data_IF_239249875037
#
_entry.id   IF_239249875037
#
_cell.length_a   1.000
_cell.length_b   1.000
_cell.length_c   1.000
_cell.angle_alpha   90.00
_cell.angle_beta   90.00
_cell.angle_gamma   90.00
#
_symmetry.space_group_name_H-M   'P 1'
#
loop_
_entity.id
_entity.type
_entity.pdbx_description
1 polymer ?
#
# COMPACT_ATOMS: atom_id res chain seq x y z
N UNK A 1 -9.84 -4.62 -14.44
CA UNK A 1 -11.46 -5.66 -14.92
C UNK A 1 -12.98 -5.05 -14.04
N UNK A 2 -13.33 -4.03 -14.81
CA UNK A 2 -14.36 -3.14 -14.10
C UNK A 2 -15.51 -3.64 -13.63
N UNK A 3 -15.94 -4.85 -14.16
CA UNK A 3 -16.91 -5.56 -13.65
C UNK A 3 -16.79 -6.65 -12.05
N UNK A 4 -15.51 -6.54 -11.49
CA UNK A 4 -15.25 -7.07 -10.20
C UNK A 4 -14.02 -5.82 -9.14
N UNK A 5 -14.74 -5.96 -8.13
CA UNK A 5 -14.27 -5.02 -6.82
C UNK A 5 -12.66 -5.95 -6.36
N UNK A 6 -11.64 -5.69 -6.29
CA UNK A 6 -10.85 -6.70 -5.86
C UNK A 6 -10.26 -6.56 -4.73
N UNK A 7 -9.68 -7.00 -3.73
CA UNK A 7 -9.32 -6.68 -2.47
C UNK A 7 -7.48 -7.83 -2.15
N UNK A 8 -6.78 -6.99 -1.56
CA UNK A 8 -5.24 -7.49 -1.30
C UNK A 8 -4.89 -7.03 0.38
N UNK A 9 -4.65 -8.04 1.13
CA UNK A 9 -4.63 -8.00 2.77
C UNK A 9 -2.98 -6.98 2.98
N UNK A 10 -2.83 -6.52 3.82
CA UNK A 10 -1.65 -6.15 4.10
C UNK A 10 -1.64 -6.14 6.09
N UNK A 11 -0.69 -5.81 6.28
CA UNK A 11 0.00 -5.90 7.91
C UNK A 11 0.55 -4.77 8.36
N UNK A 12 -0.15 -3.71 9.29
CA UNK A 12 0.65 -3.04 10.12
C UNK A 12 1.15 -3.47 11.71
N UNK A 13 2.55 -3.19 11.63
CA UNK A 13 2.70 -3.66 13.17
C UNK A 13 3.17 -2.76 14.09
N UNK A 14 2.91 -1.89 13.76
CA UNK A 14 2.56 -0.26 14.35
C UNK A 14 1.09 0.76 14.43
N UNK A 15 0.61 1.17 15.33
CA UNK A 15 -0.58 2.56 15.12
C UNK A 15 0.29 3.34 13.79
N UNK A 16 -0.34 3.77 12.88
CA UNK A 16 0.10 4.24 11.69
C UNK A 16 -0.85 5.30 10.83
N UNK A 17 -0.50 6.49 10.48
CA UNK A 17 -1.28 7.12 9.39
C UNK A 17 -0.53 6.82 7.93
N UNK A 18 -1.91 6.29 7.05
CA UNK A 18 -1.66 5.85 6.15
C UNK A 18 -1.67 7.05 4.67
N UNK A 19 -0.43 7.08 4.43
CA UNK A 19 -0.51 8.61 3.57
C UNK A 19 -0.46 8.25 1.88
N UNK A 20 -0.31 7.52 1.89
CA UNK A 20 -0.27 7.02 -0.11
C UNK A 20 -0.74 5.83 -0.11
N UNK A 21 -1.15 5.46 -2.05
CA UNK A 21 -1.00 4.03 -2.05
C UNK A 21 -0.57 3.96 -3.52
N UNK A 22 0.50 3.16 -3.52
CA UNK A 22 1.09 2.88 -4.86
C UNK A 22 0.54 1.56 -5.12
N UNK A 23 0.16 0.82 -6.68
CA UNK A 23 -0.22 -0.32 -6.70
C UNK A 23 -0.15 -0.27 -8.60
N UNK A 24 0.19 -1.59 -9.16
CA UNK A 24 0.50 -2.13 -10.59
C UNK A 24 -0.96 -2.53 -11.50
N UNK A 25 -1.37 -1.88 -12.33
CA UNK A 25 -2.42 -2.82 -13.31
C UNK A 25 -1.69 -2.58 -15.30
N UNK A 26 -2.22 -4.03 -15.71
CA UNK A 26 -1.68 -4.08 -16.63
C UNK A 26 -3.28 -4.16 -17.66
N UNK A 27 -3.35 -3.21 -18.76
CA UNK A 27 -4.24 -2.92 -19.88
C UNK A 27 -3.72 -3.41 -21.41
N UNK A 28 -4.71 -3.33 -21.94
CA UNK A 28 -4.72 -3.93 -23.26
C UNK A 28 -4.37 -2.47 -24.14
N UNK A 29 -5.42 -1.88 -23.59
CA UNK A 29 -5.52 -0.17 -24.27
C UNK A 29 -5.68 1.07 -23.42
N UNK A 30 -5.30 2.19 -23.90
CA UNK A 30 -5.53 2.86 -22.61
C UNK A 30 -6.84 3.21 -22.13
N UNK A 31 -7.50 3.09 -23.27
CA UNK A 31 -9.19 3.13 -23.00
C UNK A 31 -9.88 1.93 -21.52
N UNK A 32 -9.27 1.02 -21.41
CA UNK A 32 -9.49 -0.05 -20.60
C UNK A 32 -9.33 0.82 -18.92
N UNK A 33 -8.46 1.50 -18.62
CA UNK A 33 -8.45 3.03 -17.52
C UNK A 33 -9.40 3.66 -17.87
N UNK A 34 -10.32 3.43 -16.75
CA UNK A 34 -11.59 4.23 -16.62
C UNK A 34 -11.62 5.76 -15.74
N UNK A 35 -10.26 6.29 -15.92
CA UNK A 35 -10.08 7.39 -15.34
C UNK A 35 -10.04 7.70 -13.96
N UNK A 36 -10.28 6.92 -13.33
CA UNK A 36 -10.01 6.94 -11.41
C UNK A 36 -10.18 5.92 -11.09
N UNK A 37 -9.56 5.46 -9.45
CA UNK A 37 -9.83 4.55 -8.91
C UNK A 37 -10.66 4.53 -8.17
N UNK A 38 -11.47 3.63 -7.98
CA UNK A 38 -12.32 3.43 -6.43
C UNK A 38 -11.52 2.81 -5.24
N UNK A 39 -11.77 3.19 -3.99
CA UNK A 39 -10.41 2.71 -3.20
C UNK A 39 -11.25 2.76 -1.74
N UNK A 40 -11.16 1.66 -0.93
CA UNK A 40 -11.23 1.54 0.51
C UNK A 40 -9.99 0.96 1.49
N UNK A 41 -10.18 1.42 2.55
CA UNK A 41 -9.42 0.33 3.52
C UNK A 41 -10.16 -0.28 3.96
N UNK A 42 -10.20 -1.68 4.64
CA UNK A 42 -11.03 -2.05 5.57
C UNK A 42 -10.52 -2.84 6.76
N UNK A 43 -11.20 -2.84 7.81
CA UNK A 43 -10.59 -4.33 8.31
C UNK A 43 -10.74 -5.54 8.04
N UNK A 44 -9.63 -6.27 8.73
CA UNK A 44 -9.95 -7.58 8.43
C UNK A 44 -11.28 -8.50 9.07
N UNK A 45 -11.70 -9.48 8.36
CA UNK A 45 -13.00 -10.34 9.30
C UNK A 45 -12.35 -11.38 8.83
N UNK A 46 -12.05 -12.56 9.61
CA UNK A 46 -11.84 -14.37 9.18
C UNK A 46 -10.77 -14.34 7.70
N UNK A 47 -10.03 -13.69 7.28
CA UNK A 47 -9.17 -13.51 6.18
C UNK A 47 -10.00 -13.00 4.98
N UNK A 48 -11.37 -12.12 4.94
CA UNK A 48 -11.81 -11.48 3.92
C UNK A 48 -11.79 -10.11 4.41
N UNK A 49 -12.05 -9.12 3.44
CA UNK A 49 -12.33 -7.61 3.79
C UNK A 49 -13.53 -7.74 4.60
N UNK A 50 -13.42 -7.04 5.80
CA UNK A 50 -14.99 -6.92 6.62
C UNK A 50 -15.59 -5.50 6.28
N UNK A 51 -16.70 -5.84 7.50
CA UNK A 51 -17.46 -4.39 7.29
C UNK A 51 -17.44 -3.05 7.55
N UNK A 52 -16.02 -3.23 8.75
CA UNK A 52 -15.53 -1.56 8.84
C UNK A 52 -14.66 -1.18 7.87
N UNK A 53 -15.18 -0.04 7.27
CA UNK A 53 -14.39 1.04 6.15
C UNK A 53 -13.66 2.17 7.21
N UNK A 54 -12.16 2.02 6.89
CA UNK A 54 -11.81 2.84 7.70
C UNK A 54 -11.21 4.39 6.84
N UNK A 55 -11.01 3.83 5.62
CA UNK A 55 -10.72 5.09 4.61
C UNK A 55 -11.54 4.79 2.96
N UNK A 56 -12.14 5.30 2.45
CA UNK A 56 -12.83 5.69 1.32
C UNK A 56 -12.68 6.95 0.60
N UNK A 57 -12.62 6.27 -0.85
CA UNK A 57 -12.65 7.19 -1.92
C UNK A 57 -12.45 7.23 -3.05
N UNK A 58 -12.44 8.48 -3.95
CA UNK A 58 -12.02 7.75 -5.72
C UNK A 58 -10.53 9.10 -5.91
N UNK A 59 -9.65 7.91 -6.44
CA UNK A 59 -8.79 8.90 -7.01
C UNK A 59 -8.20 8.56 -8.00
N UNK A 60 -7.70 9.84 -8.78
CA UNK A 60 -7.00 9.98 -10.37
C UNK A 60 -5.42 9.41 -9.80
N UNK A 61 -4.87 8.67 -10.17
CA UNK A 61 -3.66 8.33 -9.72
C UNK A 61 -2.29 8.58 -10.82
N UNK A 62 -1.32 9.46 -10.67
CA UNK A 62 -0.11 9.23 -10.90
C UNK A 62 -0.18 8.17 -12.09
N UNK A 63 -0.25 8.16 -13.22
CA UNK A 63 0.11 6.76 -13.62
C UNK A 63 1.83 6.86 -14.68
N UNK A 64 2.41 5.48 -14.23
CA UNK A 64 3.68 5.76 -14.48
C UNK A 64 4.01 4.55 -15.72
N UNK A 65 4.60 4.50 -17.11
CA UNK A 65 4.62 3.12 -17.86
C UNK A 65 5.86 2.68 -16.85
N UNK A 66 5.61 1.15 -17.14
CA UNK A 66 6.35 0.16 -16.15
C UNK A 66 6.50 -1.06 -17.20
N UNK A 67 6.39 -1.22 -18.38
CA UNK A 67 6.87 -2.10 -19.13
C UNK A 67 5.91 -3.18 -19.69
N UNK A 68 5.43 -3.81 -19.79
CA UNK A 68 4.51 -4.85 -20.60
C UNK A 68 4.79 -5.87 -20.59
N UNK A 69 4.08 -7.01 -20.22
CA UNK A 69 3.74 -8.64 -20.23
C UNK A 69 2.55 -9.25 -20.60
N UNK A 70 2.44 -10.37 -21.21
CA UNK A 70 1.28 -11.06 -21.73
C UNK A 70 0.68 -10.47 -22.77
N UNK A 71 1.48 -9.35 -23.69
CA UNK A 71 0.69 -8.85 -24.36
C UNK A 71 0.09 -6.88 -24.10
N UNK A 72 0.31 -7.20 -22.54
CA UNK A 72 -0.59 -6.06 -21.88
C UNK A 72 0.40 -4.80 -21.72
N UNK A 73 0.07 -3.91 -21.53
CA UNK A 73 0.98 -2.66 -20.95
C UNK A 73 0.52 -2.58 -19.60
N UNK A 74 1.92 -2.32 -18.98
CA UNK A 74 1.69 -2.45 -17.20
C UNK A 74 2.16 -0.80 -16.85
N UNK A 75 1.28 -0.23 -15.90
CA UNK A 75 1.51 1.23 -15.31
C UNK A 75 1.75 0.86 -13.62
N UNK A 76 2.26 1.53 -13.19
CA UNK A 76 2.64 1.85 -12.19
C UNK A 76 1.61 2.92 -11.87
N UNK A 77 0.96 2.88 -11.02
CA UNK A 77 0.01 3.74 -10.24
C UNK A 77 -0.39 4.67 -8.53
N UNK A 78 0.42 5.64 -8.20
CA UNK A 78 0.24 6.38 -7.00
C UNK A 78 -0.54 7.24 -6.98
N UNK A 79 -1.52 7.59 -6.26
CA UNK A 79 -1.89 8.45 -5.17
C UNK A 79 -1.89 9.02 -3.78
N UNK A 80 -2.68 9.93 -3.22
CA UNK A 80 -2.61 9.93 -1.79
C UNK A 80 -3.91 9.72 -1.25
N UNK A 81 -3.83 9.14 0.34
CA UNK A 81 -5.07 8.77 0.87
C UNK A 81 -4.50 9.77 2.44
N UNK A 82 -5.73 9.59 3.55
CA UNK A 82 -5.23 10.06 4.48
C UNK A 82 -6.26 9.47 5.47
N UNK A 83 -5.66 8.23 6.13
CA UNK A 83 -6.22 7.46 6.96
C UNK A 83 -5.39 7.32 8.18
N UNK A 84 -5.92 8.21 9.37
CA UNK A 84 -5.31 8.36 10.54
C UNK A 84 -5.46 7.54 11.95
N UNK A 85 -4.35 7.08 12.84
CA UNK A 85 -4.52 6.03 13.77
C UNK A 85 -5.04 5.01 13.47
N UNK A 86 -4.60 4.57 12.22
CA UNK A 86 -5.16 2.93 11.83
C UNK A 86 -4.18 2.08 13.01
N UNK A 87 -4.96 1.23 13.86
CA UNK A 87 -4.07 0.70 15.06
C UNK A 87 -3.17 -0.56 14.06
N UNK A 88 -2.26 -1.34 15.24
CA UNK A 88 -1.75 -2.34 14.29
C UNK A 88 -2.38 -3.69 14.35
N UNK A 89 -2.61 -4.16 13.38
CA UNK A 89 -2.85 -5.19 13.03
C UNK A 89 -3.16 -5.71 11.37
N UNK A 90 -3.86 -6.48 10.94
CA UNK A 90 -4.30 -6.83 9.39
C UNK A 90 -5.42 -6.17 8.65
N UNK A 91 -5.25 -5.53 7.48
CA UNK A 91 -6.41 -4.78 6.91
C UNK A 91 -6.59 -5.01 5.45
N UNK A 92 -7.36 -4.61 4.47
CA UNK A 92 -7.31 -4.73 3.38
C UNK A 92 -7.68 -3.35 2.49
N UNK A 93 -6.55 -3.26 1.41
CA UNK A 93 -6.56 -2.70 0.27
C UNK A 93 -7.78 -3.35 -0.76
N UNK A 94 -8.94 -2.07 -1.21
CA UNK A 94 -9.64 -2.90 -1.56
C UNK A 94 -9.89 -1.86 -2.93
N UNK A 95 -9.85 -2.15 -4.24
CA UNK A 95 -9.71 -1.35 -5.89
C UNK A 95 -10.44 -1.59 -6.59
N UNK A 96 -10.67 -0.51 -7.19
CA UNK A 96 -12.33 -1.00 -8.44
C UNK A 96 -11.94 0.14 -9.49
N UNK A 97 -11.78 -0.24 -11.32
CA UNK A 97 -11.31 0.67 -12.06
C UNK A 97 -12.63 1.43 -12.42
N UNK A 98 -12.43 2.45 -11.55
CA UNK A 98 -13.35 3.90 -11.81
C UNK A 98 -14.72 3.46 -10.49
N UNK A 99 -15.93 4.40 -10.39
CA UNK A 99 -17.10 4.07 -10.14
C UNK A 99 -17.84 2.50 -9.86
N UNK A 100 -17.94 2.45 -8.68
CA UNK A 100 -18.48 0.62 -8.21
C UNK A 100 -19.78 0.63 -9.39
N UNK A 101 -20.52 1.32 -9.93
CA UNK A 101 -21.68 1.10 -11.00
C UNK A 101 -20.89 1.38 -12.50
N UNK A 102 -19.91 1.46 -12.93
CA UNK A 102 -19.29 1.10 -13.70
C UNK A 102 -18.75 -0.52 -14.38
N UNK A 103 -19.96 -1.47 -14.27
CA UNK A 103 -19.84 -2.81 -14.20
C UNK A 103 -19.81 -3.56 -15.85
N UNK A 104 -19.40 -2.51 -16.57
CA UNK A 104 -19.03 -3.33 -17.86
C UNK A 104 -17.53 -3.73 -18.32
N UNK A 105 -17.38 -5.22 -18.42
CA UNK A 105 -16.14 -5.40 -18.51
C UNK A 105 -15.10 -4.47 -19.36
N UNK A 106 -13.82 -4.86 -18.86
CA UNK A 106 -12.71 -4.12 -19.80
C UNK A 106 -11.32 -4.80 -19.06
N UNK A 107 -10.54 -4.59 -20.20
CA UNK A 107 -8.79 -5.95 -20.23
C UNK A 107 -8.44 -4.98 -19.24
N UNK A 108 -8.50 -4.49 -18.35
CA UNK A 108 -7.85 -3.71 -17.18
C UNK A 108 -7.72 -5.05 -16.63
N UNK A 109 -6.58 -5.14 -15.86
CA UNK A 109 -6.29 -5.92 -14.60
C UNK A 109 -5.14 -5.74 -13.59
N UNK A 110 -5.53 -6.25 -12.55
CA UNK A 110 -4.47 -5.60 -11.41
C UNK A 110 -3.15 -6.48 -11.62
N UNK A 111 -2.18 -6.04 -11.35
CA UNK A 111 -0.82 -6.81 -11.99
C UNK A 111 -0.19 -7.20 -10.21
N UNK A 112 0.25 -8.61 -10.47
CA UNK A 112 0.52 -9.44 -9.44
C UNK A 112 2.04 -9.35 -8.73
N UNK A 113 2.39 -9.70 -7.85
CA UNK A 113 3.45 -9.82 -7.39
C UNK A 113 4.46 -11.13 -7.37
N UNK A 114 4.12 -12.55 -7.78
CA UNK A 114 4.60 -13.37 -8.48
C UNK A 114 4.97 -13.24 -9.96
N UNK A 115 6.22 -14.22 -10.25
CA UNK A 115 6.70 -13.96 -11.52
C UNK A 115 5.96 -15.25 -12.47
N UNK A 116 5.48 -14.74 -13.56
CA UNK A 116 5.05 -15.37 -14.74
C UNK A 116 3.59 -16.07 -13.88
N UNK A 117 2.82 -15.72 -12.98
CA UNK A 117 1.77 -16.21 -12.34
C UNK A 117 1.77 -17.09 -11.40
N UNK A 118 2.83 -17.78 -10.76
CA UNK A 118 3.24 -18.66 -10.14
C UNK A 118 3.08 -18.19 -9.26
N UNK A 119 1.64 -18.43 -8.22
CA UNK A 119 1.11 -18.23 -6.97
C UNK A 119 1.58 -18.91 -6.00
N UNK A 120 1.70 -18.20 -4.59
CA UNK A 120 2.53 -19.25 -3.79
C UNK A 120 1.54 -19.24 -2.98
N UNK A 121 1.70 -20.40 -1.58
CA UNK A 121 0.68 -20.41 -1.01
C UNK A 121 -0.03 -19.43 0.01
N UNK A 122 0.59 -18.23 0.18
CA UNK A 122 -0.19 -16.97 0.45
C UNK A 122 -1.29 -16.51 -0.32
N UNK A 123 -1.51 -16.58 -1.38
CA UNK A 123 -2.78 -16.30 -2.36
C UNK A 123 -3.72 -15.33 -1.41
N UNK A 124 -3.97 -14.41 -1.23
CA UNK A 124 -4.44 -13.47 -0.56
C UNK A 124 -5.78 -12.56 -0.93
N UNK A 125 -5.38 -12.65 -1.97
CA UNK A 125 -6.15 -11.76 -3.34
C UNK A 125 -7.96 -12.38 -3.32
N UNK A 126 -9.06 -11.54 -3.44
CA UNK A 126 -9.87 -11.63 -3.24
C UNK A 126 -10.78 -10.79 -3.74
N UNK A 127 -11.93 -10.90 -4.88
CA UNK A 127 -12.46 -10.52 -5.43
C UNK A 127 -14.19 -10.43 -4.81
N UNK A 128 -14.74 -9.79 -5.80
CA UNK A 128 -16.44 -9.37 -5.17
C UNK A 128 -16.92 -9.21 -6.92
N UNK A 129 -17.63 -9.85 -7.65
CA UNK A 129 -18.19 -9.47 -8.98
C UNK A 129 -19.44 -8.66 -8.33
N UNK A 130 -19.03 -7.57 -9.04
CA UNK A 130 -20.37 -6.42 -9.49
C UNK A 130 -21.61 -6.52 -10.93
N UNK A 131 -21.32 -7.72 -11.22
CA UNK A 131 -22.66 -7.73 -11.97
C UNK A 131 -22.44 -9.13 -12.69
N UNK A 132 -23.17 -9.91 -11.93
CA UNK A 132 -24.22 -10.15 -10.99
C UNK A 132 -23.69 -9.88 -9.93
N UNK A 133 -23.86 -9.03 -8.80
CA UNK A 133 -23.61 -8.25 -7.87
C UNK A 133 -23.46 -9.37 -6.99
N UNK A 134 -22.13 -9.57 -6.76
CA UNK A 134 -22.19 -10.86 -5.45
C UNK A 134 -22.35 -10.27 -4.31
N UNK A 135 -22.16 -11.24 -3.22
CA UNK A 135 -22.83 -10.60 -1.44
C UNK A 135 -21.30 -11.17 -0.76
N UNK A 136 -20.80 -11.79 -1.13
CA UNK A 136 -19.60 -12.34 -0.65
C UNK A 136 -18.43 -12.03 -1.55
N UNK A 137 -16.89 -11.67 -0.53
CA UNK A 137 -15.70 -12.17 -1.25
C UNK A 137 -15.42 -13.59 -1.91
N UNK A 138 -15.22 -13.94 -3.09
CA UNK A 138 -14.31 -15.18 -3.17
C UNK A 138 -12.86 -15.34 -3.27
N UNK A 139 -11.89 -16.01 -2.53
CA UNK A 139 -10.46 -15.50 -3.21
C UNK A 139 -10.59 -15.76 -4.48
N UNK A 140 -9.62 -15.36 -5.82
CA UNK A 140 -9.53 -15.11 -6.78
C UNK A 140 -7.72 -15.71 -7.21
N UNK A 141 -7.44 -16.29 -6.10
CA UNK A 141 -6.32 -17.08 -5.82
C UNK A 141 -5.01 -16.06 -6.35
N UNK A 142 -4.61 -14.70 -6.34
CA UNK A 142 -3.69 -13.97 -6.85
C UNK A 142 -3.13 -13.19 -5.73
N UNK A 143 -1.91 -12.86 -6.00
CA UNK A 143 -1.58 -11.61 -4.81
C UNK A 143 -1.03 -10.52 -5.60
N UNK A 144 -1.82 -9.38 -5.25
CA UNK A 144 -1.93 -8.35 -5.81
C UNK A 144 -0.46 -7.63 -5.77
N UNK A 145 0.18 -7.07 -6.81
CA UNK A 145 1.32 -5.58 -6.39
C UNK A 145 0.64 -4.54 -5.96
N UNK A 146 0.82 -4.36 -4.55
CA UNK A 146 0.70 -2.99 -4.21
C UNK A 146 1.32 -2.69 -2.71
N UNK A 147 1.55 -1.20 -2.58
CA UNK A 147 2.30 -0.83 -1.38
C UNK A 147 1.55 -0.01 -1.01
N UNK A 148 1.48 -0.08 0.51
CA UNK A 148 0.76 1.35 1.54
C UNK A 148 2.02 1.83 2.38
N UNK A 149 1.94 3.27 1.81
CA UNK A 149 3.05 3.95 2.79
C UNK A 149 2.03 4.73 3.99
N UNK A 150 2.77 4.96 5.13
CA UNK A 150 2.82 5.67 6.28
C UNK A 150 3.70 5.84 6.80
N UNK A 151 3.08 7.12 8.17
CA UNK A 151 3.77 7.42 9.49
C UNK A 151 3.49 6.38 10.70
N UNK A 152 4.42 6.00 10.93
CA UNK A 152 4.31 5.48 12.12
C UNK A 152 4.00 6.03 13.47
N UNK A 153 2.92 5.95 14.26
CA UNK A 153 2.59 7.16 15.43
C UNK A 153 3.07 6.54 16.53
N UNK A 154 3.82 7.35 17.47
CA UNK A 154 4.33 7.46 18.58
C UNK A 154 5.39 6.16 18.81
N UNK A 155 6.32 5.93 17.77
CA UNK A 155 7.66 5.44 17.81
C UNK A 155 8.39 6.41 17.88
N UNK A 156 9.31 6.98 18.82
CA UNK A 156 10.48 7.57 18.75
C UNK A 156 11.72 7.56 17.41
N UNK A 157 12.01 8.24 17.34
CA UNK A 157 12.88 8.14 15.94
C UNK A 157 14.26 7.50 16.79
N UNK A 158 14.54 6.71 16.19
CA UNK A 158 16.47 5.71 16.93
C UNK A 158 17.07 6.66 17.06
N UNK A 159 17.58 6.49 18.30
CA UNK A 159 18.02 7.51 19.31
C UNK A 159 19.78 8.09 18.07
N UNK A 160 19.27 8.39 17.44
CA UNK A 160 20.56 8.85 16.49
C UNK A 160 21.07 10.28 17.16
N UNK A 161 20.37 10.63 17.90
CA UNK A 161 20.03 12.19 18.31
C UNK A 161 21.44 11.71 19.84
N UNK A 162 20.90 10.95 20.68
CA UNK A 162 21.55 10.45 21.61
C UNK A 162 23.57 10.20 21.27
N UNK A 163 23.31 9.41 20.30
CA UNK A 163 25.07 9.08 20.05
C UNK A 163 25.77 10.70 19.80
N UNK A 164 25.03 11.43 18.88
CA UNK A 164 25.77 13.00 18.66
C UNK A 164 25.56 13.57 19.95
N UNK A 165 24.67 13.60 21.05
CA UNK A 165 25.33 14.87 22.08
C UNK A 165 25.96 13.79 22.80
N UNK A 166 26.45 12.59 23.27
CA UNK A 166 27.22 12.07 23.87
C UNK A 166 29.17 12.01 23.38
N UNK A 167 28.88 12.10 21.81
CA UNK A 167 29.89 11.90 21.47
C UNK A 167 30.34 13.31 21.51
N UNK A 168 29.62 14.71 21.16
CA UNK A 168 30.38 15.98 21.56
C UNK A 168 30.52 16.56 23.09
N UNK A 169 30.07 16.14 24.19
CA UNK A 169 29.83 15.96 25.15
C UNK A 169 31.22 15.35 25.42
N UNK A 170 31.56 13.90 25.13
CA UNK A 170 33.19 13.28 25.32
C UNK A 170 33.91 14.09 25.21
N UNK A 171 33.99 14.54 23.68
CA UNK A 171 35.09 15.28 22.94
C UNK A 171 35.23 16.64 23.29
N UNK A 172 34.77 17.43 24.19
CA UNK A 172 34.27 18.82 24.88
C UNK A 172 34.87 18.33 26.13
N UNK A 173 34.79 16.97 27.02
CA UNK A 173 35.31 16.83 28.29
C UNK A 173 36.90 16.21 27.92
N UNK A 174 37.57 15.90 26.55
CA UNK A 174 38.54 15.16 26.35
C UNK A 174 39.52 16.50 26.04
N UNK A 175 39.02 17.56 25.48
CA UNK A 175 39.73 18.40 25.22
C UNK A 175 40.29 20.07 26.31
N UNK A 176 39.41 19.49 27.33
CA UNK A 176 39.55 20.50 28.73
C UNK A 176 40.87 19.26 29.32
N UNK A 177 40.70 18.61 29.40
CA UNK A 177 41.76 17.56 30.15
C UNK A 177 43.17 17.96 29.61
N UNK A 178 43.35 17.88 28.25
CA UNK A 178 44.88 18.11 27.48
C UNK A 178 45.36 19.57 27.69
N UNK A 179 44.38 20.38 28.63
CA UNK A 179 44.49 21.81 28.49
C UNK A 179 45.31 22.18 30.00
N UNK A 180 45.09 21.46 30.81
CA UNK A 180 45.41 20.98 32.28
C UNK A 180 46.96 20.75 32.53
N UNK A 181 47.12 19.39 31.68
CA UNK A 181 48.65 18.74 31.82
C UNK A 181 49.91 19.16 30.86
N UNK A 182 49.92 20.70 30.78
CA UNK A 182 50.54 21.38 29.83
C UNK A 182 51.62 23.08 30.48
N UNK A 183 51.04 22.68 31.52
CA UNK A 183 52.11 23.76 33.16
C UNK A 183 52.50 22.55 33.86
N UNK A 184 54.06 22.49 33.75
CA UNK A 184 55.12 21.60 34.37
C UNK A 184 56.35 21.98 33.55
#
# INVERSE_FOLDING_TARGET
MSDFIQGDNFVLAFTTNLTAVRFWDMELSAADYSGSIFWEIRNNAASVPGGTVLGTGTATPTRTAAGSALGLNIFQNDFAITVNNVAAGTYWLVLHNGPLASTTFSDYYWAWTAVGGANAATDRGVEKSLNPLAVNWSTNGQEHAFLISGDAVGIPEPGTLVFISTGIAAMGWARRQSREGRKS
#
